data_IF_614787964885
#
_entry.id   IF_614787964885
#
_cell.length_a   1.000
_cell.length_b   1.000
_cell.length_c   1.000
_cell.angle_alpha   90.00
_cell.angle_beta   90.00
_cell.angle_gamma   90.00
#
_symmetry.space_group_name_H-M   'P 1'
#
loop_
_entity.id
_entity.type
_entity.pdbx_description
1 polymer ?
#
# COMPACT_ATOMS: atom_id res chain seq x y z
N UNK A 1 -5.12 33.06 30.45
CA UNK A 1 -4.72 31.85 29.63
C UNK A 1 -5.49 32.14 28.57
N UNK A 2 -5.52 32.10 27.43
CA UNK A 2 -6.62 31.19 26.18
C UNK A 2 -7.70 30.60 25.94
N UNK A 3 -8.50 30.56 25.99
CA UNK A 3 -9.48 29.21 26.22
C UNK A 3 -9.03 28.14 24.93
N UNK A 4 -8.81 26.80 25.73
CA UNK A 4 -8.20 25.97 24.83
C UNK A 4 -6.63 25.59 24.93
N UNK A 5 -5.82 25.91 25.67
CA UNK A 5 -4.52 26.08 25.80
C UNK A 5 -4.18 25.61 26.87
N UNK A 6 -5.22 24.65 27.74
CA UNK A 6 -5.32 24.41 28.82
C UNK A 6 -3.68 22.93 29.08
N UNK A 7 -3.38 23.37 30.53
CA UNK A 7 -2.36 21.96 30.47
C UNK A 7 -3.23 20.77 30.70
N UNK A 8 -3.30 19.91 29.81
CA UNK A 8 -4.27 18.16 30.32
C UNK A 8 -4.02 17.54 31.09
N UNK A 9 -4.97 17.56 32.34
CA UNK A 9 -5.36 17.21 33.25
C UNK A 9 -4.43 16.10 34.26
N UNK A 10 -4.02 15.23 33.01
CA UNK A 10 -3.72 13.94 33.44
C UNK A 10 -3.05 13.50 32.59
N UNK A 11 -2.54 11.82 32.37
CA UNK A 11 -1.80 11.31 31.43
C UNK A 11 -2.74 11.02 30.43
N UNK A 12 -4.16 10.54 30.17
CA UNK A 12 -4.85 10.54 29.45
C UNK A 12 -5.26 11.61 28.62
N UNK A 13 -5.80 12.49 29.72
CA UNK A 13 -5.70 13.34 28.52
C UNK A 13 -4.60 14.33 27.72
N UNK A 14 -3.64 14.25 28.36
CA UNK A 14 -2.08 14.69 27.51
C UNK A 14 -2.05 13.99 26.15
N UNK A 15 -2.53 12.49 26.29
CA UNK A 15 -2.52 11.48 25.01
C UNK A 15 -3.35 11.75 24.27
N UNK A 16 -4.62 12.24 25.00
CA UNK A 16 -5.74 12.64 23.68
C UNK A 16 -5.47 14.28 22.76
N UNK A 17 -5.45 14.83 23.61
CA UNK A 17 -4.91 16.26 23.11
C UNK A 17 -3.37 16.50 22.76
N UNK A 18 -2.24 14.77 22.56
CA UNK A 18 -1.49 15.02 21.98
C UNK A 18 -1.87 15.06 20.07
N UNK A 19 -0.47 16.14 19.62
CA UNK A 19 -0.82 15.91 18.15
C UNK A 19 -0.46 14.45 17.37
N UNK A 20 -1.98 13.96 17.01
CA UNK A 20 -1.64 12.67 16.27
C UNK A 20 -1.07 13.15 14.59
N UNK A 21 -0.42 12.49 14.08
CA UNK A 21 0.27 12.24 12.91
C UNK A 21 -0.55 11.63 11.83
N UNK A 22 -1.12 12.35 10.90
CA UNK A 22 -2.51 11.29 9.81
C UNK A 22 -0.91 11.14 8.84
N UNK A 23 -0.99 10.12 8.23
CA UNK A 23 -0.36 9.55 6.90
C UNK A 23 -1.24 9.51 5.58
N UNK A 24 -1.50 10.58 4.76
CA UNK A 24 -2.33 10.35 3.88
C UNK A 24 -1.48 10.09 2.67
N UNK A 25 -1.61 9.19 1.82
CA UNK A 25 -1.33 8.50 0.63
C UNK A 25 -1.87 9.91 -0.15
N UNK A 26 -1.16 11.01 -0.99
CA UNK A 26 -1.28 11.70 -1.89
C UNK A 26 -0.92 10.90 -3.28
N UNK A 27 -1.12 9.92 -4.19
CA UNK A 27 -1.09 9.47 -5.66
C UNK A 27 -0.81 10.53 -6.48
N UNK A 28 0.52 10.03 -7.15
CA UNK A 28 0.74 10.64 -8.26
C UNK A 28 -0.87 10.42 -9.56
N UNK A 29 -0.64 11.34 -10.32
CA UNK A 29 -2.07 11.14 -11.35
C UNK A 29 -1.31 9.56 -12.42
N UNK A 30 -0.58 9.93 -12.38
CA UNK A 30 0.45 9.01 -13.33
C UNK A 30 0.50 7.27 -13.01
N UNK A 31 -0.58 7.49 -11.55
CA UNK A 31 -0.16 5.84 -10.22
C UNK A 31 -1.78 5.23 -10.87
N UNK A 32 -1.12 3.65 -11.78
CA UNK A 32 -2.43 3.14 -11.95
C UNK A 32 -2.80 2.41 -10.22
N UNK A 33 -3.13 3.09 -9.66
CA UNK A 33 -3.74 2.87 -8.25
C UNK A 33 -5.15 3.00 -8.21
N UNK A 34 -5.88 2.12 -8.53
CA UNK A 34 -7.64 2.22 -8.72
C UNK A 34 -8.14 1.74 -7.66
N UNK A 35 -9.17 2.72 -6.72
CA UNK A 35 -9.70 1.47 -5.82
C UNK A 35 -11.12 0.80 -6.37
N UNK A 36 -11.47 1.40 -7.17
CA UNK A 36 -12.39 0.19 -8.26
C UNK A 36 -11.73 -0.56 -8.90
N UNK A 37 -12.38 -1.63 -9.15
CA UNK A 37 -11.98 -3.29 -9.79
C UNK A 37 -11.38 -2.69 -11.24
N UNK A 38 -10.58 -3.52 -11.63
CA UNK A 38 -9.95 -3.03 -13.08
C UNK A 38 -10.66 -3.76 -14.25
N UNK A 39 -11.53 -3.40 -15.15
CA UNK A 39 -11.69 -4.05 -16.26
C UNK A 39 -10.87 -5.21 -16.62
N UNK A 40 -11.39 -6.57 -16.56
CA UNK A 40 -10.60 -8.11 -16.91
C UNK A 40 -11.17 -8.01 -18.21
N UNK A 41 -10.18 -8.62 -19.12
CA UNK A 41 -10.53 -9.52 -20.54
C UNK A 41 -10.34 -10.85 -20.60
N UNK A 42 -10.63 -11.43 -21.45
CA UNK A 42 -10.48 -13.02 -21.61
C UNK A 42 -9.21 -13.19 -21.92
N UNK A 43 -8.32 -14.49 -21.66
CA UNK A 43 -6.91 -15.01 -21.58
C UNK A 43 -6.52 -15.10 -22.91
N UNK A 44 -5.96 -15.07 -23.52
CA UNK A 44 -5.76 -15.51 -25.03
C UNK A 44 -5.64 -16.87 -24.82
N UNK A 45 -5.51 -17.34 -25.74
CA UNK A 45 -5.24 -19.00 -25.72
C UNK A 45 -3.74 -19.42 -26.26
N UNK A 46 -3.07 -20.43 -25.09
CA UNK A 46 -1.60 -20.59 -25.00
C UNK A 46 -1.23 -19.75 -23.77
N UNK A 47 -1.76 -18.66 -22.85
CA UNK A 47 -1.17 -17.92 -22.05
C UNK A 47 -1.41 -18.84 -20.61
N UNK A 48 -0.38 -18.70 -20.14
CA UNK A 48 -0.75 -19.70 -18.54
C UNK A 48 -1.30 -18.16 -17.54
N UNK A 49 -2.46 -18.88 -17.34
CA UNK A 49 -3.45 -18.39 -15.89
C UNK A 49 -2.66 -18.15 -14.68
N UNK A 50 -2.65 -16.62 -14.41
CA UNK A 50 -1.98 -16.40 -13.34
C UNK A 50 -3.30 -15.75 -12.47
N UNK A 51 -4.53 -16.26 -12.74
CA UNK A 51 -5.32 -15.46 -11.54
C UNK A 51 -5.26 -16.30 -10.38
N UNK A 52 -5.91 -15.71 -9.31
CA UNK A 52 -5.58 -16.29 -7.88
C UNK A 52 -4.20 -16.59 -7.32
N UNK A 53 -3.40 -16.55 -7.96
CA UNK A 53 -2.43 -16.64 -7.38
C UNK A 53 -1.63 -15.20 -6.64
N UNK A 54 -1.18 -15.65 -5.55
CA UNK A 54 -0.76 -14.73 -3.96
C UNK A 54 1.07 -13.96 -4.35
N UNK A 55 1.05 -13.16 -4.16
CA UNK A 55 2.26 -12.77 -3.80
C UNK A 55 2.65 -11.58 -2.90
N UNK A 56 3.58 -11.68 -2.11
CA UNK A 56 3.33 -10.62 -0.97
C UNK A 56 2.01 -10.34 -0.51
N UNK A 57 1.52 -9.29 -0.61
CA UNK A 57 0.10 -8.64 -0.53
C UNK A 57 -0.73 -8.16 -1.24
N UNK A 58 -0.55 -9.07 -2.64
CA UNK A 58 -1.45 -8.77 -3.76
C UNK A 58 -1.74 -10.22 -4.17
N UNK A 59 -3.39 -10.22 -4.93
CA UNK A 59 -3.66 -11.47 -5.62
C UNK A 59 -4.10 -11.25 -6.53
N UNK A 60 -3.57 -12.15 -7.78
CA UNK A 60 -3.87 -11.69 -9.05
C UNK A 60 -5.49 -12.00 -9.34
N UNK A 61 -6.42 -11.01 -9.66
CA UNK A 61 -7.54 -10.80 -10.05
C UNK A 61 -7.59 -11.32 -11.63
N UNK A 62 -7.16 -10.91 -12.47
CA UNK A 62 -7.52 -11.24 -13.70
C UNK A 62 -6.88 -10.70 -14.91
N UNK A 63 -6.82 -10.84 -16.29
CA UNK A 63 -5.83 -10.33 -16.92
C UNK A 63 -6.38 -9.10 -17.95
N UNK A 64 -5.43 -7.95 -18.10
CA UNK A 64 -6.24 -7.25 -19.00
C UNK A 64 -5.79 -6.73 -20.25
N UNK A 65 -4.85 -7.54 -20.92
CA UNK A 65 -4.41 -7.51 -22.50
C UNK A 65 -3.85 -6.20 -23.03
N UNK A 66 -3.46 -5.22 -21.89
CA UNK A 66 -3.25 -3.84 -22.66
C UNK A 66 -1.76 -4.24 -22.61
N UNK A 67 -1.08 -3.85 -23.75
CA UNK A 67 0.57 -3.82 -24.10
C UNK A 67 1.13 -5.29 -23.83
N UNK A 68 2.09 -5.23 -22.90
CA UNK A 68 3.21 -6.09 -22.89
C UNK A 68 3.05 -7.44 -21.94
N UNK A 69 1.38 -7.43 -22.07
CA UNK A 69 0.57 -8.41 -20.96
C UNK A 69 0.26 -8.15 -19.66
N UNK A 70 -0.33 -7.44 -19.02
CA UNK A 70 -0.54 -6.73 -17.71
C UNK A 70 -1.74 -7.28 -17.13
N UNK A 71 -1.36 -7.91 -15.48
CA UNK A 71 -2.43 -8.52 -15.15
C UNK A 71 -3.07 -7.35 -13.73
N UNK A 72 -4.19 -7.53 -13.64
CA UNK A 72 -5.16 -7.03 -12.30
C UNK A 72 -4.95 -7.21 -11.26
N UNK A 73 -4.24 -6.61 -10.20
CA UNK A 73 -4.06 -7.54 -9.08
C UNK A 73 -4.34 -6.50 -8.02
N UNK A 74 -4.78 -7.38 -6.81
CA UNK A 74 -6.10 -6.46 -6.23
C UNK A 74 -4.65 -6.84 -4.58
N UNK A 75 -5.02 -5.85 -3.94
CA UNK A 75 -4.07 -5.74 -2.76
C UNK A 75 -5.08 -5.68 -1.83
N UNK A 76 -4.25 -6.29 -0.34
CA UNK A 76 -5.01 -6.22 0.91
C UNK A 76 -5.67 -5.05 1.41
N UNK A 77 -5.07 -3.96 1.19
CA UNK A 77 -5.57 -2.47 1.27
C UNK A 77 -7.00 -2.60 0.50
N UNK A 78 -7.35 -2.77 -0.33
CA UNK A 78 -8.42 -2.74 -1.10
C UNK A 78 -8.64 -2.40 -2.56
N UNK A 79 -6.90 -1.72 -2.74
CA UNK A 79 -7.04 -1.21 -3.86
C UNK A 79 -6.48 -2.37 -5.05
N UNK A 80 -6.98 -1.98 -6.24
CA UNK A 80 -6.21 -2.70 -7.72
C UNK A 80 -4.75 -2.03 -8.22
N UNK A 81 -4.22 -2.74 -8.83
CA UNK A 81 -2.73 -2.51 -9.39
C UNK A 81 -2.79 -3.18 -10.19
N UNK A 82 -1.98 -2.57 -11.56
CA UNK A 82 -1.48 -3.29 -12.67
C UNK A 82 -0.34 -3.76 -12.39
N UNK A 83 0.40 -4.92 -12.88
CA UNK A 83 1.70 -5.43 -12.58
C UNK A 83 1.74 -6.74 -14.11
N UNK A 84 2.71 -6.42 -14.34
CA UNK A 84 3.56 -7.40 -15.66
C UNK A 84 3.85 -8.85 -14.82
N UNK A 85 3.51 -10.05 -15.78
CA UNK A 85 4.08 -11.30 -15.81
C UNK A 85 4.85 -11.29 -15.43
N UNK A 86 6.41 -10.52 -15.66
CA UNK A 86 7.75 -11.07 -15.23
C UNK A 86 7.30 -10.20 -13.35
N UNK A 87 7.10 -9.60 -13.22
CA UNK A 87 6.78 -9.31 -11.59
C UNK A 87 5.95 -9.91 -11.31
N UNK A 88 5.09 -10.78 -11.29
CA UNK A 88 3.99 -11.29 -10.27
C UNK A 88 5.40 -12.85 -10.38
N UNK A 89 6.06 -12.99 -11.48
CA UNK A 89 6.75 -14.55 -11.20
C UNK A 89 8.03 -14.29 -10.68
N UNK A 90 8.63 -12.58 -10.22
CA UNK A 90 9.90 -12.69 -9.66
C UNK A 90 9.56 -11.80 -8.26
N UNK A 91 8.69 -11.83 -7.77
CA UNK A 91 7.55 -11.12 -6.89
C UNK A 91 8.82 -10.68 -5.14
N UNK A 92 9.55 -9.74 -4.89
CA UNK A 92 9.48 -10.02 -3.79
C UNK A 92 8.10 -10.52 -2.36
N UNK A 93 8.96 -10.58 -1.45
CA UNK A 93 8.07 -11.03 -0.48
C UNK A 93 6.78 -10.06 0.11
N UNK A 94 7.70 -9.11 0.04
CA UNK A 94 7.06 -7.78 0.51
C UNK A 94 6.43 -6.72 -0.51
N UNK A 95 5.97 -7.66 -1.75
CA UNK A 95 5.29 -7.19 -2.70
C UNK A 95 3.86 -6.39 -1.87
N UNK A 96 3.35 -5.11 -2.69
CA UNK A 96 2.45 -4.49 -2.24
C UNK A 96 2.20 -3.09 -2.83
N UNK A 97 0.92 -2.54 -3.13
CA UNK A 97 0.69 -1.35 -3.64
C UNK A 97 1.57 -0.74 -3.63
N UNK A 98 1.24 0.61 -4.25
CA UNK A 98 1.97 1.64 -4.46
C UNK A 98 1.77 2.45 -2.94
N UNK A 99 0.30 3.13 -2.31
CA UNK A 99 0.01 3.62 -1.53
C UNK A 99 0.34 2.66 -0.24
N UNK A 100 0.28 1.26 -0.06
CA UNK A 100 0.81 0.53 1.24
C UNK A 100 2.57 0.77 0.96
N UNK A 101 2.58 0.84 0.75
CA UNK A 101 4.23 0.93 0.26
C UNK A 101 5.10 2.51 0.76
N UNK A 102 4.07 3.02 0.32
CA UNK A 102 4.46 4.58 0.87
C UNK A 102 4.37 5.17 2.13
N UNK A 103 3.21 4.31 2.75
CA UNK A 103 2.50 4.59 3.83
C UNK A 103 3.41 3.92 4.88
N UNK A 104 3.85 2.91 4.43
CA UNK A 104 5.33 1.84 4.85
C UNK A 104 6.34 2.66 5.22
N UNK A 105 6.57 3.51 4.27
CA UNK A 105 8.02 4.25 4.21
C UNK A 105 7.77 5.16 5.01
N UNK A 106 6.86 5.85 4.84
CA UNK A 106 6.24 7.51 5.82
C UNK A 106 6.29 6.92 7.42
N UNK A 107 5.64 5.65 7.92
CA UNK A 107 5.97 5.45 9.23
C UNK A 107 7.30 4.65 9.63
N UNK A 108 7.74 4.39 8.72
CA UNK A 108 9.73 3.69 9.23
C UNK A 108 10.00 5.59 9.38
N UNK A 109 10.34 6.10 8.22
CA UNK A 109 10.95 7.66 8.88
C UNK A 109 10.46 8.28 10.07
N UNK A 110 9.30 8.62 10.34
CA UNK A 110 9.01 8.74 11.82
C UNK A 110 9.59 7.98 12.98
N UNK A 111 9.11 6.81 12.78
CA UNK A 111 9.67 5.61 13.85
C UNK A 111 11.59 6.33 13.83
N UNK A 112 11.74 6.33 12.53
CA UNK A 112 13.23 6.50 13.21
C UNK A 112 13.43 8.05 13.60
N UNK A 113 12.76 8.88 13.24
CA UNK A 113 12.74 10.12 13.50
C UNK A 113 12.20 10.35 15.05
N UNK A 114 11.72 9.37 15.97
CA UNK A 114 11.24 9.12 17.30
C UNK A 114 12.77 8.41 17.95
N UNK A 115 12.67 7.44 17.39
CA UNK A 115 13.60 6.17 18.19
C UNK A 115 15.36 6.17 17.83
N UNK A 116 15.92 7.10 17.10
CA UNK A 116 16.84 7.06 16.28
C UNK A 116 16.94 5.60 15.61
N UNK A 117 16.49 4.53 15.93
CA UNK A 117 16.78 3.21 15.76
C UNK A 117 16.54 3.27 14.32
N UNK A 118 17.59 2.15 13.14
CA UNK A 118 17.18 1.32 12.20
C UNK A 118 16.64 0.66 12.33
N UNK A 119 15.50 0.15 11.25
CA UNK A 119 14.17 -0.44 10.68
C UNK A 119 13.99 -0.92 9.56
N UNK A 120 13.85 -1.61 8.78
CA UNK A 120 13.23 -2.28 7.71
C UNK A 120 11.66 -1.91 7.32
N UNK A 121 11.49 -1.45 6.11
CA UNK A 121 10.03 -1.24 5.59
C UNK A 121 9.47 -2.27 5.64
N UNK A 122 9.40 -3.66 5.44
CA UNK A 122 8.75 -4.34 5.78
C UNK A 122 7.62 -4.64 7.24
N UNK A 123 8.45 -4.22 8.14
CA UNK A 123 8.06 -4.17 9.57
C UNK A 123 6.36 -3.74 9.67
N UNK A 124 6.48 -2.69 8.52
CA UNK A 124 5.40 -1.26 8.70
C UNK A 124 4.26 -1.88 7.64
N UNK A 125 4.48 -2.62 6.85
CA UNK A 125 3.64 -3.56 5.82
C UNK A 125 2.24 -4.43 6.63
N UNK A 126 1.97 -3.92 7.91
CA UNK A 126 0.52 -4.49 8.09
C UNK A 126 -0.76 -4.44 7.26
#
# INVERSE_FOLDING_TARGET
MKSGHERPVNSLAARVVSRGESFEYRGLETEVCSSLPIPIKELPEGMENLVGRRFGRLVVSGWIGQGKGRWSCRCQCGNYVVRRAKAIWQAAPDASCQQCYLMAVSKRKEFIRRTGKQCETREFLI
#
